data_IF_785715744205
#
_entry.id   IF_785715744205
#
_cell.length_a   1.000
_cell.length_b   1.000
_cell.length_c   1.000
_cell.angle_alpha   90.00
_cell.angle_beta   90.00
_cell.angle_gamma   90.00
#
_symmetry.space_group_name_H-M   'P 1'
#
loop_
_entity.id
_entity.type
_entity.pdbx_description
1 polymer ?
#
# COMPACT_ATOMS: atom_id res chain seq x y z
N UNK A 1 -49.43 0.75 -9.68
CA UNK A 1 -48.79 0.68 -8.24
C UNK A 1 -48.11 -0.23 -7.48
N UNK A 2 -47.36 -0.31 -7.36
CA UNK A 2 -45.79 0.43 -7.74
C UNK A 2 -45.04 0.17 -7.66
N UNK A 3 -44.06 0.68 -8.74
CA UNK A 3 -42.18 0.27 -9.00
C UNK A 3 -41.99 0.64 -7.94
N UNK A 4 -40.42 0.12 -7.97
CA UNK A 4 -38.79 0.79 -7.64
C UNK A 4 -38.93 -0.02 -5.69
N UNK A 5 -38.09 -1.09 -5.96
CA UNK A 5 -37.05 -1.08 -4.60
C UNK A 5 -35.94 -1.95 -5.45
N UNK A 6 -35.67 -1.33 -7.16
CA UNK A 6 -34.01 -1.52 -7.94
C UNK A 6 -33.64 0.11 -7.32
N UNK A 7 -32.95 0.09 -6.42
CA UNK A 7 -31.72 1.56 -6.02
C UNK A 7 -30.58 0.25 -5.77
N UNK A 8 -29.78 -0.30 -6.58
CA UNK A 8 -28.62 0.40 -7.12
C UNK A 8 -27.62 0.55 -6.21
N UNK A 9 -27.07 -0.11 -5.84
CA UNK A 9 -25.12 0.08 -5.19
C UNK A 9 -24.64 -1.11 -6.07
N UNK A 10 -24.87 -1.41 -7.36
CA UNK A 10 -23.72 -2.44 -7.81
C UNK A 10 -22.05 -1.67 -7.94
N UNK A 11 -21.88 -1.20 -7.14
CA UNK A 11 -20.39 -0.80 -6.99
C UNK A 11 -19.52 -1.09 -6.51
N UNK A 12 -19.60 -2.27 -5.41
CA UNK A 12 -18.19 -2.95 -4.83
C UNK A 12 -17.72 -4.14 -5.21
N UNK A 13 -17.88 -4.26 -6.64
CA UNK A 13 -16.69 -5.28 -7.15
C UNK A 13 -15.94 -4.68 -8.24
N UNK A 14 -15.58 -3.56 -7.82
CA UNK A 14 -13.67 -3.14 -8.38
C UNK A 14 -12.90 -3.91 -7.07
N UNK A 15 -11.70 -4.31 -8.00
CA UNK A 15 -10.44 -4.61 -7.20
C UNK A 15 -10.35 -3.16 -6.10
N UNK A 16 -10.36 -3.18 -5.47
CA UNK A 16 -10.48 -1.70 -4.70
C UNK A 16 -8.95 -1.58 -4.44
N UNK A 17 -8.58 -0.57 -5.77
CA UNK A 17 -7.09 0.19 -5.40
C UNK A 17 -7.84 0.69 -4.53
N UNK A 18 -7.16 0.71 -3.38
CA UNK A 18 -7.81 1.01 -2.14
C UNK A 18 -7.57 2.64 -2.25
N UNK A 19 -9.04 3.08 -2.09
CA UNK A 19 -9.54 4.54 -2.17
C UNK A 19 -8.45 5.22 -1.20
N UNK A 20 -7.55 6.54 -1.55
CA UNK A 20 -7.14 6.80 -0.03
C UNK A 20 -7.96 8.16 0.29
N UNK A 21 -9.06 8.32 0.48
CA UNK A 21 -10.11 8.58 0.37
C UNK A 21 -10.22 8.82 2.19
N UNK A 22 -10.05 7.70 2.44
CA UNK A 22 -10.11 7.81 3.65
C UNK A 22 -8.44 8.32 4.58
N UNK A 23 -7.69 8.34 4.40
CA UNK A 23 -6.23 9.23 4.21
C UNK A 23 -6.64 10.58 4.37
N UNK A 24 -7.41 10.93 3.18
CA UNK A 24 -8.51 12.31 2.81
C UNK A 24 -8.76 13.17 3.87
N UNK A 25 -9.52 12.61 4.18
CA UNK A 25 -11.26 12.39 4.97
C UNK A 25 -10.70 12.65 6.72
N UNK A 26 -9.33 12.24 6.82
CA UNK A 26 -8.77 12.24 8.12
C UNK A 26 -8.53 12.99 8.98
N UNK A 27 -8.76 14.27 8.58
CA UNK A 27 -8.42 15.22 9.48
C UNK A 27 -6.72 15.44 9.61
N UNK A 28 -5.96 14.89 9.29
CA UNK A 28 -4.27 14.92 9.35
C UNK A 28 -3.97 15.79 8.59
N UNK A 29 -2.57 16.41 9.39
CA UNK A 29 -1.57 17.21 8.04
C UNK A 29 -1.31 16.88 6.90
N UNK A 30 -1.80 17.80 5.70
CA UNK A 30 -1.32 17.11 4.66
C UNK A 30 0.22 16.58 4.92
N UNK A 31 1.26 17.06 5.69
CA UNK A 31 2.37 15.76 5.01
C UNK A 31 2.41 14.70 5.85
N UNK A 32 1.38 14.49 6.60
CA UNK A 32 1.16 13.19 7.29
C UNK A 32 0.57 12.45 6.36
N UNK A 33 -0.77 12.79 5.79
CA UNK A 33 -1.73 12.18 4.67
C UNK A 33 -0.62 12.07 3.72
N UNK A 34 0.00 12.78 2.99
CA UNK A 34 1.10 12.19 2.05
C UNK A 34 2.19 11.37 2.13
N UNK A 35 2.61 10.97 3.45
CA UNK A 35 3.59 9.98 4.08
C UNK A 35 2.90 9.09 3.82
N UNK A 36 1.55 8.65 4.39
CA UNK A 36 0.80 7.78 4.33
C UNK A 36 0.03 6.66 3.09
N UNK A 37 0.16 8.23 1.87
CA UNK A 37 -0.40 7.76 1.09
C UNK A 37 0.62 6.80 -0.15
N UNK A 38 2.11 8.03 0.61
CA UNK A 38 3.65 6.73 0.02
C UNK A 38 3.22 5.10 0.51
N UNK A 39 3.30 5.27 2.23
CA UNK A 39 3.55 3.83 2.66
C UNK A 39 2.00 2.78 1.90
N UNK A 40 1.02 3.07 1.76
CA UNK A 40 0.11 2.58 1.07
C UNK A 40 0.72 2.21 -0.17
N UNK A 41 1.23 2.69 -1.20
CA UNK A 41 1.64 2.46 -2.39
C UNK A 41 2.84 1.45 -2.27
N UNK A 42 3.99 1.97 -1.76
CA UNK A 42 4.80 0.93 -0.89
C UNK A 42 3.94 -0.53 -0.86
N UNK A 43 3.57 -0.48 -0.15
CA UNK A 43 2.86 -1.62 0.47
C UNK A 43 2.30 -2.11 -0.38
N UNK A 44 1.54 -2.09 -1.64
CA UNK A 44 0.84 -2.08 -2.22
C UNK A 44 1.97 -2.69 -3.55
N UNK A 45 3.03 -2.29 -4.51
CA UNK A 45 3.99 -2.24 -4.82
C UNK A 45 5.00 -3.75 -4.59
N UNK A 46 5.04 -3.47 -2.93
CA UNK A 46 5.90 -4.84 -2.74
C UNK A 46 4.86 -6.03 -2.80
N UNK A 47 3.57 -5.55 -2.76
CA UNK A 47 2.79 -7.16 -2.90
C UNK A 47 2.78 -7.69 -3.94
N UNK A 48 2.52 -6.52 -5.46
CA UNK A 48 2.38 -7.19 -6.45
C UNK A 48 3.85 -7.84 -7.19
N UNK A 49 4.75 -7.51 -6.59
CA UNK A 49 5.90 -7.93 -6.35
C UNK A 49 6.17 -9.23 -6.30
N UNK A 50 5.85 -9.54 -4.86
CA UNK A 50 5.76 -10.75 -4.00
C UNK A 50 4.75 -11.56 -4.65
N UNK A 51 3.58 -11.31 -5.42
CA UNK A 51 2.90 -12.08 -6.30
C UNK A 51 3.74 -12.30 -7.81
N UNK A 52 4.67 -11.81 -8.45
CA UNK A 52 5.02 -11.83 -9.55
C UNK A 52 6.24 -12.69 -9.46
N UNK A 53 7.04 -13.12 -8.40
CA UNK A 53 8.01 -13.14 -7.69
C UNK A 53 7.35 -15.47 -7.36
N UNK A 54 6.27 -15.01 -6.86
CA UNK A 54 5.91 -16.17 -6.13
C UNK A 54 5.43 -17.04 -7.75
N UNK A 55 4.76 -15.92 -8.54
CA UNK A 55 4.11 -17.06 -9.84
C UNK A 55 5.61 -17.18 -11.44
N UNK A 56 6.65 -16.38 -11.09
CA UNK A 56 7.95 -16.29 -11.64
C UNK A 56 8.63 -18.25 -10.93
N UNK A 57 8.64 -18.22 -9.59
CA UNK A 57 8.68 -19.65 -9.23
C UNK A 57 7.95 -20.80 -9.27
N UNK A 58 6.70 -20.38 -9.27
CA UNK A 58 5.63 -21.50 -9.85
C UNK A 58 6.14 -22.16 -11.13
N UNK A 59 6.42 -21.41 -12.04
CA UNK A 59 6.78 -21.27 -14.07
C UNK A 59 7.40 -22.31 -14.30
N UNK A 60 6.91 -23.14 -14.26
CA UNK A 60 8.08 -24.59 -14.43
C UNK A 60 8.76 -24.60 -16.18
N UNK A 61 8.27 -23.75 -17.34
CA UNK A 61 8.62 -23.90 -18.60
C UNK A 61 9.01 -22.71 -19.02
N UNK A 62 9.97 -21.99 -18.13
CA UNK A 62 11.04 -20.69 -17.96
C UNK A 62 12.31 -21.66 -18.06
N UNK A 63 13.40 -21.53 -19.02
CA UNK A 63 14.97 -21.58 -19.01
C UNK A 63 15.28 -20.93 -17.49
N UNK A 64 15.75 -22.48 -17.15
CA UNK A 64 16.56 -21.84 -15.09
C UNK A 64 17.26 -20.63 -15.37
N UNK A 65 17.99 -20.28 -16.11
CA UNK A 65 19.10 -18.95 -15.93
C UNK A 65 18.78 -18.01 -16.35
N UNK A 66 17.58 -17.93 -17.26
CA UNK A 66 16.45 -16.57 -17.20
C UNK A 66 15.48 -16.57 -15.67
N UNK A 67 15.08 -17.66 -15.07
CA UNK A 67 14.11 -17.49 -14.21
C UNK A 67 15.08 -16.90 -13.29
N UNK A 68 16.54 -17.73 -12.85
CA UNK A 68 17.19 -16.98 -11.80
C UNK A 68 17.64 -15.68 -12.10
N UNK A 69 17.67 -14.95 -12.89
CA UNK A 69 18.85 -13.55 -13.36
C UNK A 69 17.06 -12.60 -12.90
N UNK A 70 15.47 -13.35 -13.42
CA UNK A 70 14.73 -12.61 -13.28
C UNK A 70 14.01 -12.42 -11.63
N UNK A 71 14.37 -13.73 -10.79
CA UNK A 71 13.94 -13.83 -9.40
C UNK A 71 15.40 -12.42 -9.06
N UNK A 72 16.33 -12.75 -9.10
CA UNK A 72 17.38 -11.75 -8.56
C UNK A 72 17.06 -10.31 -8.84
N UNK A 73 16.78 -9.90 -9.75
CA UNK A 73 16.03 -8.56 -10.47
C UNK A 73 14.25 -8.68 -8.98
N UNK A 74 13.92 -8.98 -9.27
CA UNK A 74 12.33 -8.87 -8.21
C UNK A 74 12.36 -8.78 -6.94
N UNK A 75 13.87 -9.88 -6.54
CA UNK A 75 14.27 -9.62 -4.89
C UNK A 75 15.04 -8.31 -4.30
N UNK A 76 15.51 -8.13 -5.51
CA UNK A 76 16.37 -6.75 -5.42
C UNK A 76 15.25 -5.63 -5.44
N UNK A 77 14.37 -5.66 -6.20
CA UNK A 77 13.19 -4.37 -6.16
C UNK A 77 12.45 -4.40 -4.56
N UNK A 78 11.75 -5.46 -4.48
CA UNK A 78 11.23 -5.79 -3.34
C UNK A 78 12.50 -5.25 -2.05
N UNK A 79 13.72 -5.90 -1.74
CA UNK A 79 14.26 -5.09 -1.34
C UNK A 79 14.50 -3.52 -1.18
N UNK A 80 14.46 -2.71 -2.53
CA UNK A 80 14.68 -1.26 -1.92
C UNK A 80 12.99 -0.61 -1.97
N UNK A 81 12.26 -0.87 -2.44
CA UNK A 81 10.72 -0.59 -2.11
C UNK A 81 10.70 -1.20 -0.23
N UNK A 82 11.07 -2.25 -0.07
CA UNK A 82 11.20 -2.07 1.44
C UNK A 82 11.65 -1.30 2.28
N UNK A 83 12.88 -0.99 2.05
CA UNK A 83 13.83 -0.11 2.60
C UNK A 83 12.95 1.77 2.45
N UNK A 84 12.20 1.80 1.45
CA UNK A 84 11.60 2.83 0.95
C UNK A 84 10.34 2.73 2.17
N UNK A 85 9.91 1.68 2.38
CA UNK A 85 8.35 1.62 3.41
C UNK A 85 9.17 1.49 4.40
N UNK A 86 10.26 1.49 5.03
CA UNK A 86 10.97 1.59 6.24
C UNK A 86 11.59 3.45 6.24
N UNK A 87 11.49 4.09 5.78
CA UNK A 87 12.06 5.15 5.68
C UNK A 87 10.62 6.11 5.91
N UNK A 88 9.81 5.99 5.02
CA UNK A 88 7.96 6.35 5.22
C UNK A 88 7.64 6.49 6.52
N UNK A 89 7.79 5.00 7.09
CA UNK A 89 7.52 4.61 8.50
C UNK A 89 8.03 5.72 9.43
N UNK A 90 9.71 6.11 9.31
CA UNK A 90 10.45 6.12 10.39
C UNK A 90 9.66 7.78 9.86
N UNK A 91 9.69 8.71 8.89
CA UNK A 91 9.08 10.06 8.76
C UNK A 91 7.83 9.90 9.62
N UNK A 92 7.32 9.54 9.51
CA UNK A 92 5.86 9.20 10.18
C UNK A 92 5.78 9.52 12.00
N UNK A 93 6.47 8.46 12.50
CA UNK A 93 7.47 8.35 13.59
C UNK A 93 8.27 9.90 14.16
N UNK A 94 8.92 10.52 13.28
CA UNK A 94 10.04 11.61 12.84
C UNK A 94 8.63 13.24 13.15
N UNK A 95 7.59 12.60 12.60
CA UNK A 95 6.30 13.81 12.86
C UNK A 95 5.98 14.00 14.40
N UNK A 96 5.60 13.08 14.61
CA UNK A 96 5.31 12.69 16.30
C UNK A 96 6.51 13.09 16.88
N UNK A 97 7.63 12.87 16.85
CA UNK A 97 8.37 13.14 17.87
C UNK A 97 9.01 14.62 17.67
N UNK A 98 8.59 15.28 16.37
CA UNK A 98 9.21 17.13 16.56
C UNK A 98 7.73 17.63 16.48
N UNK A 99 6.79 17.10 17.71
CA UNK A 99 5.47 17.41 18.01
C UNK A 99 4.68 18.25 16.59
N UNK A 100 4.92 17.57 15.10
CA UNK A 100 4.09 17.58 14.18
C UNK A 100 2.77 17.13 13.48
N UNK A 101 2.19 16.04 14.80
CA UNK A 101 0.92 15.78 15.46
C UNK A 101 0.72 14.75 16.74
N UNK A 102 0.13 14.74 17.13
CA UNK A 102 -0.66 14.56 18.68
C UNK A 102 -0.22 12.80 18.60
N UNK A 103 -0.18 11.95 19.80
CA UNK A 103 -0.07 10.93 19.70
C UNK A 103 -1.35 10.23 19.45
N UNK A 104 -2.62 10.93 19.93
CA UNK A 104 -3.84 10.26 18.87
C UNK A 104 -3.93 10.52 17.43
N UNK A 105 -3.47 11.43 16.60
CA UNK A 105 -3.02 11.67 15.28
C UNK A 105 -2.21 10.43 14.88
N UNK A 106 -1.37 10.45 15.93
CA UNK A 106 0.18 8.90 15.18
C UNK A 106 -0.81 7.66 15.48
N UNK A 107 -1.79 7.28 16.10
CA UNK A 107 -2.10 6.37 16.37
C UNK A 107 -3.30 6.18 15.27
N UNK A 108 -3.49 6.93 14.78
CA UNK A 108 -5.14 7.19 13.81
C UNK A 108 -4.18 6.86 12.66
N UNK A 109 -2.72 7.82 12.30
CA UNK A 109 -2.08 7.60 10.89
C UNK A 109 -1.28 6.29 10.39
N UNK A 110 -1.04 5.45 12.07
CA UNK A 110 -1.04 4.13 12.34
C UNK A 110 -1.67 2.87 11.43
N UNK A 111 -3.27 3.21 11.68
CA UNK A 111 -4.46 2.76 11.59
C UNK A 111 -4.49 3.06 10.34
N UNK A 112 -4.78 3.96 9.38
CA UNK A 112 -5.03 4.41 8.17
C UNK A 112 -4.01 3.44 7.34
N UNK A 113 -2.71 3.56 7.72
CA UNK A 113 -1.45 2.99 7.30
C UNK A 113 -1.73 1.50 7.06
N UNK A 114 -1.89 1.01 7.88
CA UNK A 114 -2.67 -0.65 7.69
C UNK A 114 -3.29 -1.23 6.96
N UNK A 115 -4.42 -0.24 7.07
CA UNK A 115 -5.49 -0.48 5.48
C UNK A 115 -5.46 -0.45 4.64
#
# INVERSE_FOLDING_TARGET
MSGASIQKSADDKKPQAKSNADIESSGLPDQTQKTLKMIRELKRQIEEKQQELQALMADQNMDPEIKKSKVGALVTEIATLSAGLATANNALVKQARENKISPDELQQAQQLAAK
#
